data_IF_631760583070
#
_entry.id   IF_631760583070
#
_cell.length_a   1.000
_cell.length_b   1.000
_cell.length_c   1.000
_cell.angle_alpha   90.00
_cell.angle_beta   90.00
_cell.angle_gamma   90.00
#
_symmetry.space_group_name_H-M   'P 1'
#
loop_
_entity.id
_entity.type
_entity.pdbx_description
1 polymer ?
#
# COMPACT_ATOMS: atom_id res chain seq x y z
N UNK A 1 -11.36 7.95 -14.65
CA UNK A 1 -11.47 6.28 -14.24
C UNK A 1 -13.03 5.71 -13.57
N UNK A 2 -13.10 4.29 -13.12
CA UNK A 2 -14.85 3.84 -12.78
C UNK A 2 -14.18 3.77 -11.43
N UNK A 3 -15.31 3.78 -10.58
CA UNK A 3 -15.19 3.59 -9.03
C UNK A 3 -14.93 1.98 -8.87
N UNK A 4 -14.79 0.81 -10.04
CA UNK A 4 -14.80 -0.40 -9.29
C UNK A 4 -13.17 -0.64 -10.15
N UNK A 5 -12.94 0.05 -10.72
CA UNK A 5 -10.89 0.16 -11.14
C UNK A 5 -10.32 0.71 -9.88
N UNK A 6 -10.85 2.38 -9.48
CA UNK A 6 -10.58 2.42 -8.34
C UNK A 6 -10.15 1.61 -6.55
N UNK A 7 -11.71 0.79 -6.51
CA UNK A 7 -11.66 0.46 -5.74
C UNK A 7 -10.19 -0.82 -5.43
N UNK A 8 -10.20 -1.35 -6.53
CA UNK A 8 -8.92 -2.29 -6.61
C UNK A 8 -7.62 -1.77 -6.27
N UNK A 9 -7.45 -0.12 -6.06
CA UNK A 9 -5.87 0.34 -5.83
C UNK A 9 -5.94 0.97 -4.85
N UNK A 10 -7.52 0.92 -4.11
CA UNK A 10 -7.39 1.57 -2.59
C UNK A 10 -6.61 1.58 -1.81
N UNK A 11 -6.48 0.06 -1.04
CA UNK A 11 -5.70 -0.34 -0.20
C UNK A 11 -4.03 0.29 -0.71
N UNK A 12 -3.40 -0.23 -1.47
CA UNK A 12 -2.13 -0.05 -2.52
C UNK A 12 -2.14 1.66 -2.76
N UNK A 13 -2.69 2.54 -2.76
CA UNK A 13 -2.71 3.83 -2.65
C UNK A 13 -2.34 3.92 -1.02
N UNK A 14 -3.31 3.87 0.06
CA UNK A 14 -3.02 4.31 1.24
C UNK A 14 -1.82 3.34 1.75
N UNK A 15 -1.43 2.57 1.28
CA UNK A 15 -0.11 1.78 1.59
C UNK A 15 0.86 2.44 0.92
N UNK A 16 0.78 3.44 0.21
CA UNK A 16 1.87 4.29 -1.03
C UNK A 16 2.74 2.86 -1.54
N UNK A 17 2.05 1.97 -1.93
CA UNK A 17 2.81 0.88 -2.91
C UNK A 17 2.23 0.85 -4.11
N UNK A 18 1.90 1.81 -4.76
CA UNK A 18 1.19 2.00 -6.01
C UNK A 18 2.25 2.31 -7.01
N UNK A 19 2.19 1.31 -7.91
CA UNK A 19 3.22 1.55 -8.88
C UNK A 19 2.39 2.80 -10.45
N UNK A 20 3.47 3.40 -10.43
CA UNK A 20 3.53 4.24 -12.18
C UNK A 20 2.67 5.50 -11.87
N UNK A 21 3.47 6.70 -12.51
CA UNK A 21 3.34 8.02 -11.80
C UNK A 21 1.86 7.99 -12.80
N UNK A 22 1.31 7.40 -13.80
CA UNK A 22 0.12 7.66 -14.76
C UNK A 22 -1.49 6.89 -14.09
N UNK A 23 -0.98 5.72 -13.18
CA UNK A 23 -1.76 5.46 -12.43
C UNK A 23 -2.05 6.20 -10.89
N UNK A 24 -1.59 6.73 -10.07
CA UNK A 24 -1.17 7.67 -9.13
C UNK A 24 -2.21 9.02 -9.46
N UNK A 25 -1.44 9.71 -10.60
CA UNK A 25 -2.67 10.69 -10.95
C UNK A 25 -3.86 10.35 -11.52
N UNK A 26 -4.27 9.36 -12.24
CA UNK A 26 -5.52 8.78 -12.39
C UNK A 26 -6.39 8.45 -11.37
N UNK A 27 -5.88 7.74 -9.94
CA UNK A 27 -6.49 7.59 -8.84
C UNK A 27 -7.08 9.37 -7.87
N UNK A 28 -5.44 9.74 -7.73
CA UNK A 28 -6.00 11.06 -7.16
C UNK A 28 -7.01 11.97 -7.89
N UNK A 29 -7.16 11.89 -9.40
CA UNK A 29 -8.04 12.87 -9.86
C UNK A 29 -9.79 12.03 -9.63
N UNK A 30 -9.78 10.95 -9.45
CA UNK A 30 -11.16 10.37 -9.21
C UNK A 30 -11.56 10.72 -8.29
N UNK A 31 -10.56 10.42 -7.09
CA UNK A 31 -10.74 10.86 -5.43
C UNK A 31 -11.31 12.00 -5.06
N UNK A 32 -10.81 13.18 -5.93
CA UNK A 32 -11.04 14.49 -5.80
C UNK A 32 -12.57 14.77 -6.41
N UNK A 33 -13.17 13.61 -6.91
CA UNK A 33 -14.36 13.73 -7.65
C UNK A 33 -15.73 13.03 -7.48
N UNK A 34 -14.76 11.86 -6.37
CA UNK A 34 -16.00 10.46 -6.23
C UNK A 34 -15.87 10.64 -4.80
N UNK A 35 -17.42 11.06 -4.10
CA UNK A 35 -17.79 11.10 -2.83
C UNK A 35 -17.69 9.48 -1.95
N UNK A 36 -17.96 8.16 -2.99
CA UNK A 36 -18.41 7.15 -2.66
C UNK A 36 -16.59 6.25 -2.51
N UNK A 37 -16.01 6.90 -3.39
CA UNK A 37 -14.47 6.41 -3.31
C UNK A 37 -13.57 6.82 -2.00
N UNK A 38 -13.89 8.50 -2.29
CA UNK A 38 -13.33 8.78 -0.75
C UNK A 38 -14.18 8.34 0.86
N UNK A 39 -14.73 7.88 0.68
CA UNK A 39 -15.48 7.56 2.01
C UNK A 39 -14.69 6.06 1.94
N UNK A 40 -14.60 5.07 0.74
CA UNK A 40 -13.74 4.04 0.78
C UNK A 40 -12.14 3.74 1.22
N UNK A 41 -11.71 4.86 0.86
CA UNK A 41 -10.26 5.52 1.27
C UNK A 41 -10.20 5.80 2.27
N UNK A 42 -10.88 6.51 2.91
CA UNK A 42 -11.39 6.99 4.74
C UNK A 42 -11.49 5.45 5.91
N UNK A 43 -12.15 4.55 5.00
CA UNK A 43 -12.72 3.47 5.83
C UNK A 43 -11.08 2.89 5.76
N UNK A 44 -10.53 2.28 4.37
CA UNK A 44 -9.42 1.78 4.36
C UNK A 44 -8.12 2.24 5.62
N UNK A 45 -8.26 4.00 5.74
CA UNK A 45 -6.90 4.67 6.47
C UNK A 45 -7.10 4.25 7.99
N UNK A 46 -9.10 4.50 8.67
CA UNK A 46 -9.31 4.04 9.66
C UNK A 46 -8.45 2.84 10.04
N UNK A 47 -9.04 1.55 9.11
CA UNK A 47 -8.48 -0.46 9.47
C UNK A 47 -6.87 -0.27 9.46
N UNK A 48 -6.10 1.02 8.87
CA UNK A 48 -4.60 1.32 8.86
C UNK A 48 -4.49 1.43 10.43
N UNK A 49 -5.08 2.81 10.72
CA UNK A 49 -4.44 3.12 12.31
C UNK A 49 -4.90 1.94 13.00
N UNK A 50 -6.03 1.81 13.15
CA UNK A 50 -6.38 0.45 14.01
C UNK A 50 -5.57 -0.50 14.31
N UNK A 51 -5.29 -1.01 12.82
CA UNK A 51 -3.95 -2.22 12.88
C UNK A 51 -2.80 -1.55 13.98
N UNK A 52 -2.44 -0.46 13.44
CA UNK A 52 -1.26 0.02 13.97
C UNK A 52 -1.15 0.27 15.48
N UNK A 53 -2.38 0.65 15.73
CA UNK A 53 -2.56 0.87 17.34
C UNK A 53 -2.90 -0.24 18.12
N UNK A 54 -3.22 -0.98 17.92
CA UNK A 54 -4.10 -2.55 17.88
C UNK A 54 -3.26 -3.59 17.82
N UNK A 55 -2.03 -4.06 17.09
CA UNK A 55 -1.47 -4.94 16.63
C UNK A 55 0.00 -4.45 17.15
N UNK A 56 0.87 -5.72 17.82
CA UNK A 56 1.95 -5.97 18.31
C UNK A 56 3.06 -5.68 17.61
N UNK A 57 3.42 -4.97 17.23
CA UNK A 57 4.99 -4.44 16.90
C UNK A 57 6.18 -5.84 17.12
N UNK A 58 6.28 -6.52 16.23
CA UNK A 58 7.42 -7.55 16.46
C UNK A 58 9.14 -7.15 16.02
N UNK A 59 10.04 -6.80 16.53
CA UNK A 59 11.18 -6.58 16.21
C UNK A 59 11.69 -7.51 15.59
N UNK A 60 12.25 -6.88 14.26
CA UNK A 60 13.33 -8.01 12.99
C UNK A 60 14.09 -8.90 13.74
N UNK A 61 14.43 -9.81 13.72
CA UNK A 61 16.06 -10.20 14.40
C UNK A 61 16.77 -9.53 13.52
N UNK A 62 18.21 -8.73 14.24
CA UNK A 62 19.03 -7.94 13.89
C UNK A 62 20.03 -8.16 12.26
N UNK A 63 19.74 -9.83 12.42
CA UNK A 63 20.52 -10.41 11.36
C UNK A 63 19.51 -10.49 9.99
N UNK A 64 18.23 -10.59 10.11
CA UNK A 64 17.17 -10.85 9.36
C UNK A 64 17.89 -9.98 8.06
N UNK A 65 17.64 -8.52 8.12
CA UNK A 65 18.43 -8.19 6.74
C UNK A 65 19.52 -8.10 6.27
N UNK A 66 20.54 -8.39 6.82
CA UNK A 66 21.71 -9.58 6.30
C UNK A 66 21.18 -10.68 5.04
N UNK A 67 20.17 -11.83 6.01
CA UNK A 67 19.96 -12.55 5.26
C UNK A 67 19.04 -12.58 4.19
N UNK A 68 18.50 -11.57 4.35
CA UNK A 68 17.15 -11.12 2.98
C UNK A 68 18.32 -10.68 1.73
N UNK A 69 19.35 -10.07 2.21
CA UNK A 69 20.05 -9.39 0.93
C UNK A 69 21.07 -10.22 0.74
N UNK A 70 21.45 -11.65 1.03
CA UNK A 70 22.17 -12.70 0.67
C UNK A 70 21.44 -13.78 -0.17
N UNK A 71 20.37 -13.74 0.10
CA UNK A 71 19.23 -14.09 -0.81
C UNK A 71 18.68 -13.52 -1.77
N UNK A 72 18.33 -12.09 -1.87
CA UNK A 72 18.43 -11.42 -3.18
C UNK A 72 19.26 -11.85 -4.43
N UNK A 73 20.73 -11.24 -3.69
CA UNK A 73 21.88 -11.21 -4.26
C UNK A 73 22.18 -12.84 -5.30
N UNK A 74 21.90 -13.85 -4.78
CA UNK A 74 22.03 -15.25 -5.32
C UNK A 74 20.97 -15.45 -6.45
N UNK A 75 19.74 -15.00 -5.90
CA UNK A 75 18.42 -14.76 -7.05
C UNK A 75 18.63 -14.12 -7.93
N UNK A 76 19.49 -13.00 -8.24
CA UNK A 76 19.85 -11.80 -9.26
C UNK A 76 21.35 -12.54 -10.08
N UNK A 77 21.92 -13.49 -9.30
CA UNK A 77 22.73 -13.80 -10.10
C UNK A 77 22.56 -14.87 -11.13
N UNK A 78 20.90 -15.86 -10.69
CA UNK A 78 20.19 -16.98 -11.83
C UNK A 78 19.81 -15.77 -12.86
#
# INVERSE_FOLDING_TARGET
MNCKKADKYLAAWVDDELKGWWLRRRISRHLEKCAFCQKMLEIQRQIKALLATKVKHVKAPPDLSMKVRVRLDQAMQN
#
